data_IF_612607146251
#
_entry.id   IF_612607146251
#
_cell.length_a   1.000
_cell.length_b   1.000
_cell.length_c   1.000
_cell.angle_alpha   90.00
_cell.angle_beta   90.00
_cell.angle_gamma   90.00
#
_symmetry.space_group_name_H-M   'P 1'
#
loop_
_entity.id
_entity.type
_entity.pdbx_description
1 polymer ?
#
# COMPACT_ATOMS: atom_id res chain seq x y z
N UNK A 1 9.73 -4.57 -17.98
CA UNK A 1 9.01 -5.24 -17.90
C UNK A 1 8.92 -6.80 -18.08
N UNK A 2 9.01 -7.94 -17.15
CA UNK A 2 8.88 -9.32 -17.65
C UNK A 2 7.37 -9.79 -18.19
N UNK A 3 7.25 -11.11 -18.91
CA UNK A 3 6.52 -11.12 -19.97
C UNK A 3 5.78 -12.90 -19.06
N UNK A 4 6.85 -12.94 -18.89
CA UNK A 4 7.17 -14.80 -17.68
C UNK A 4 6.89 -14.78 -16.47
N UNK A 5 6.51 -15.40 -15.74
CA UNK A 5 6.86 -15.84 -14.26
C UNK A 5 7.13 -17.39 -14.11
N UNK A 6 8.03 -17.62 -15.12
CA UNK A 6 8.39 -19.21 -15.18
C UNK A 6 9.58 -19.54 -13.51
N UNK A 7 9.68 -18.27 -13.15
CA UNK A 7 11.11 -18.17 -11.79
C UNK A 7 10.24 -18.94 -10.59
N UNK A 8 8.79 -18.53 -10.85
CA UNK A 8 7.62 -18.92 -9.37
C UNK A 8 6.89 -20.39 -9.80
N UNK A 9 7.18 -21.22 -8.75
CA UNK A 9 6.62 -22.48 -9.08
C UNK A 9 5.23 -22.40 -9.20
N UNK A 10 5.08 -23.09 -10.02
CA UNK A 10 3.88 -23.96 -10.72
C UNK A 10 2.23 -23.66 -10.02
N UNK A 11 2.22 -23.65 -8.48
CA UNK A 11 0.91 -23.31 -7.66
C UNK A 11 0.82 -22.11 -7.88
N UNK A 12 1.84 -21.24 -7.86
CA UNK A 12 1.81 -19.73 -7.72
C UNK A 12 1.20 -19.03 -8.88
N UNK A 13 1.92 -19.63 -9.60
CA UNK A 13 0.90 -19.02 -11.73
C UNK A 13 -0.12 -19.65 -11.45
N UNK A 14 -0.40 -20.96 -11.31
CA UNK A 14 -2.08 -20.97 -11.26
C UNK A 14 -3.13 -20.44 -10.10
N UNK A 15 -2.63 -20.07 -8.93
CA UNK A 15 -3.23 -18.99 -8.32
C UNK A 15 -3.00 -17.63 -8.97
N UNK A 16 -1.99 -17.18 -9.56
CA UNK A 16 -1.76 -15.87 -9.96
C UNK A 16 -2.65 -15.48 -11.51
N UNK A 17 -2.92 -16.69 -12.08
CA UNK A 17 -3.60 -16.99 -13.04
C UNK A 17 -5.37 -16.81 -12.25
N UNK A 18 -5.88 -17.78 -11.70
CA UNK A 18 -6.91 -17.56 -11.09
C UNK A 18 -7.75 -16.46 -10.63
N UNK A 19 -6.53 -15.63 -10.06
CA UNK A 19 -7.15 -13.84 -9.55
C UNK A 19 -6.93 -13.53 -10.56
N UNK A 20 -6.10 -13.18 -11.61
CA UNK A 20 -5.84 -12.28 -12.86
C UNK A 20 -7.75 -12.72 -13.41
N UNK A 21 -8.45 -13.93 -13.69
CA UNK A 21 -9.78 -14.29 -14.15
C UNK A 21 -10.15 -13.23 -13.38
N UNK A 22 -10.24 -13.74 -12.35
CA UNK A 22 -11.34 -13.14 -11.21
C UNK A 22 -11.42 -11.73 -11.28
N UNK A 23 -10.35 -10.95 -11.28
CA UNK A 23 -10.22 -9.02 -11.31
C UNK A 23 -10.95 -8.76 -12.69
N UNK A 24 -10.61 -9.31 -14.29
CA UNK A 24 -11.22 -9.42 -15.15
C UNK A 24 -12.54 -9.58 -14.82
N UNK A 25 -13.25 -10.50 -14.84
CA UNK A 25 -14.79 -10.92 -14.57
C UNK A 25 -15.50 -10.76 -13.32
N UNK A 26 -15.23 -9.81 -12.79
CA UNK A 26 -15.64 -9.11 -11.69
C UNK A 26 -15.66 -7.80 -12.22
N UNK A 27 -14.47 -6.95 -12.76
CA UNK A 27 -14.32 -5.73 -13.44
C UNK A 27 -15.67 -5.88 -14.77
N UNK A 28 -15.78 -6.61 -15.24
CA UNK A 28 -16.64 -6.60 -16.91
C UNK A 28 -18.04 -6.55 -16.11
N UNK A 29 -18.45 -7.52 -14.85
CA UNK A 29 -20.05 -7.14 -14.30
C UNK A 29 -20.14 -6.36 -13.60
N UNK A 30 -19.13 -5.02 -13.31
CA UNK A 30 -19.15 -4.15 -12.47
C UNK A 30 -19.53 -2.66 -13.50
N UNK A 31 -19.08 -2.92 -14.74
CA UNK A 31 -18.76 -1.62 -15.89
C UNK A 31 -20.59 -1.81 -16.62
N UNK A 32 -20.64 -3.36 -16.23
CA UNK A 32 -22.31 -3.75 -17.37
C UNK A 32 -23.08 -2.63 -17.05
N UNK A 33 -23.22 -2.37 -15.52
CA UNK A 33 -24.32 -1.45 -15.35
C UNK A 33 -24.20 -0.43 -15.08
N UNK A 34 -22.77 -0.03 -15.29
CA UNK A 34 -22.65 1.57 -15.68
C UNK A 34 -23.15 2.62 -16.86
N UNK A 35 -24.00 3.39 -16.50
CA UNK A 35 -24.96 4.59 -17.13
C UNK A 35 -23.63 5.48 -17.95
N UNK A 36 -22.58 6.13 -17.67
CA UNK A 36 -22.04 6.53 -18.54
C UNK A 36 -20.95 6.07 -19.16
N UNK A 37 -21.17 6.26 -20.65
CA UNK A 37 -20.61 5.97 -21.86
C UNK A 37 -18.70 5.52 -21.59
N UNK A 38 -18.30 6.11 -20.99
CA UNK A 38 -16.60 5.81 -21.14
C UNK A 38 -16.15 4.80 -19.77
N UNK A 39 -17.61 4.82 -18.44
CA UNK A 39 -17.55 3.88 -17.71
C UNK A 39 -17.74 2.42 -18.10
N UNK A 40 -18.84 2.35 -19.11
CA UNK A 40 -19.54 0.99 -19.69
C UNK A 40 -18.74 0.56 -20.46
N UNK A 41 -17.48 1.29 -21.22
CA UNK A 41 -17.02 0.96 -22.21
C UNK A 41 -15.68 1.06 -21.59
N UNK A 42 -15.39 0.87 -20.25
CA UNK A 42 -13.82 0.56 -19.51
C UNK A 42 -13.15 -0.40 -19.44
N UNK A 43 -12.24 -0.33 -19.74
CA UNK A 43 -10.80 -1.40 -19.88
C UNK A 43 -10.03 -1.74 -18.96
N UNK A 44 -9.64 -2.91 -18.79
CA UNK A 44 -8.46 -3.48 -18.22
C UNK A 44 -7.18 -3.05 -19.41
N UNK A 45 -6.14 -2.73 -19.05
CA UNK A 45 -5.40 -2.59 -19.98
C UNK A 45 -3.93 -3.30 -19.14
N UNK A 46 -4.03 -3.30 -18.40
CA UNK A 46 -2.76 -4.35 -17.96
C UNK A 46 -3.32 -4.61 -16.24
N UNK A 47 -2.25 -6.49 -15.95
CA UNK A 47 -2.43 -6.62 -14.75
C UNK A 47 -1.29 -6.86 -14.43
N UNK A 48 -0.24 -6.17 -13.35
CA UNK A 48 1.47 -6.32 -13.49
C UNK A 48 1.61 -6.95 -12.09
N UNK A 49 1.94 -8.11 -11.95
CA UNK A 49 2.44 -8.73 -10.29
C UNK A 49 3.67 -8.10 -10.19
N UNK A 50 3.93 -7.20 -9.02
CA UNK A 50 5.40 -6.47 -8.52
C UNK A 50 5.66 -6.86 -7.20
N UNK A 51 6.17 -6.21 -6.52
CA UNK A 51 6.81 -6.28 -5.02
C UNK A 51 7.87 -7.85 -5.41
N UNK A 52 7.96 -8.19 -4.38
CA UNK A 52 9.04 -9.60 -4.09
C UNK A 52 8.70 -10.54 -4.69
N UNK A 53 7.63 -11.22 -5.19
CA UNK A 53 7.67 -12.08 -5.90
C UNK A 53 7.80 -11.56 -7.59
N UNK A 54 8.16 -10.53 -7.80
CA UNK A 54 7.91 -10.12 -9.70
C UNK A 54 9.71 -10.13 -9.33
N UNK A 55 10.45 -9.71 -8.01
CA UNK A 55 11.58 -9.84 -7.78
C UNK A 55 12.38 -11.16 -7.87
N UNK A 56 12.20 -11.83 -7.12
CA UNK A 56 12.59 -13.15 -6.60
C UNK A 56 12.77 -13.12 -5.70
N UNK A 57 12.52 -12.18 -4.55
CA UNK A 57 12.79 -12.59 -3.22
C UNK A 57 12.04 -12.12 -2.03
N UNK A 58 10.77 -13.43 -2.46
CA UNK A 58 9.56 -13.52 -1.47
C UNK A 58 10.23 -14.70 -0.53
N UNK A 59 9.31 -14.64 0.39
CA UNK A 59 9.43 -15.27 1.36
C UNK A 59 8.18 -16.06 1.83
N UNK A 60 7.89 -17.65 1.90
CA UNK A 60 7.06 -18.09 2.42
C UNK A 60 7.72 -19.38 3.60
N UNK A 61 6.95 -19.26 4.68
CA UNK A 61 8.01 -19.25 6.05
C UNK A 61 6.07 -19.08 6.70
N UNK A 62 5.28 -19.73 6.24
CA UNK A 62 3.60 -19.58 7.21
C UNK A 62 3.86 -19.83 8.74
N UNK A 63 5.05 -21.26 9.16
CA UNK A 63 5.20 -21.42 10.15
C UNK A 63 5.34 -20.42 11.32
N UNK A 64 6.34 -19.86 10.58
CA UNK A 64 7.09 -18.29 11.35
C UNK A 64 5.97 -17.07 11.31
N UNK A 65 4.86 -17.27 10.52
CA UNK A 65 4.04 -15.83 10.68
C UNK A 65 4.70 -14.96 9.69
N UNK A 66 5.51 -15.74 8.62
CA UNK A 66 5.90 -14.70 7.65
C UNK A 66 5.32 -15.28 6.33
N UNK A 67 5.11 -14.58 5.49
CA UNK A 67 4.41 -14.74 4.12
C UNK A 67 4.34 -13.31 3.33
N UNK A 68 5.24 -14.08 2.14
CA UNK A 68 5.05 -12.96 1.08
C UNK A 68 3.52 -12.34 0.04
N UNK A 69 3.24 -11.09 0.41
CA UNK A 69 1.30 -10.80 -0.35
C UNK A 69 1.56 -11.09 -2.10
N UNK A 70 0.83 -11.38 -2.74
CA UNK A 70 0.69 -10.86 -4.08
C UNK A 70 0.64 -9.21 -4.37
N UNK A 71 1.66 -8.36 -4.70
CA UNK A 71 1.32 -6.95 -4.89
C UNK A 71 1.08 -7.24 -6.40
N UNK A 72 -0.28 -6.44 -6.58
CA UNK A 72 -1.11 -6.38 -8.49
C UNK A 72 -1.12 -4.41 -8.58
N UNK A 73 -0.89 -4.33 -9.50
CA UNK A 73 -1.30 -2.98 -10.24
C UNK A 73 -2.08 -3.42 -10.97
N UNK A 74 -3.35 -2.98 -11.56
CA UNK A 74 -4.01 -3.15 -12.40
C UNK A 74 -4.48 -1.68 -12.81
N UNK A 75 -4.21 -1.69 -14.33
CA UNK A 75 -3.95 -0.56 -14.59
C UNK A 75 -4.94 -0.38 -15.83
N UNK A 76 -6.35 0.55 -15.80
CA UNK A 76 -7.21 1.05 -16.30
C UNK A 76 -7.61 1.81 -17.68
N UNK A 77 -8.59 2.09 -18.19
CA UNK A 77 -8.54 2.94 -19.05
C UNK A 77 -8.89 4.23 -18.70
N UNK A 78 -9.60 4.57 -17.32
CA UNK A 78 -10.40 5.77 -17.10
C UNK A 78 -10.02 5.74 -15.69
N UNK A 79 -9.39 7.20 -15.37
CA UNK A 79 -9.39 7.37 -13.61
C UNK A 79 -10.97 7.06 -12.80
N UNK A 80 -11.98 7.20 -13.85
CA UNK A 80 -12.96 6.95 -12.65
C UNK A 80 -13.30 5.35 -12.46
N UNK A 81 -12.62 4.62 -12.98
CA UNK A 81 -12.32 3.34 -12.72
C UNK A 81 -11.44 2.70 -12.04
N UNK A 82 -11.10 3.80 -11.11
CA UNK A 82 -10.04 3.32 -10.37
C UNK A 82 -10.75 2.72 -8.32
N UNK A 83 -11.74 3.58 -8.59
CA UNK A 83 -12.27 3.24 -7.19
C UNK A 83 -12.55 2.06 -6.33
N UNK A 84 -12.10 1.76 -5.45
CA UNK A 84 -11.86 0.42 -5.32
C UNK A 84 -13.32 0.10 -5.01
N UNK A 85 -13.98 0.58 -3.73
CA UNK A 85 -15.31 0.34 -3.39
C UNK A 85 -16.70 0.09 -4.70
N UNK A 86 -16.35 1.05 -5.72
CA UNK A 86 -17.04 0.54 -6.96
C UNK A 86 -16.74 -0.24 -7.99
N UNK A 87 -15.52 -0.90 -8.03
CA UNK A 87 -15.54 -1.44 -9.34
C UNK A 87 -14.00 -2.92 -8.88
N UNK A 88 -14.05 -3.16 -7.59
CA UNK A 88 -12.93 -3.63 -7.18
C UNK A 88 -13.24 -4.66 -5.90
N UNK A 89 -14.69 -3.85 -4.90
CA UNK A 89 -14.60 -4.51 -3.97
C UNK A 89 -15.02 -6.23 -3.91
N UNK A 90 -15.99 -6.32 -4.74
CA UNK A 90 -16.36 -7.64 -4.95
C UNK A 90 -15.24 -8.47 -5.68
N UNK A 91 -14.29 -8.22 -6.39
CA UNK A 91 -13.28 -8.69 -6.37
C UNK A 91 -12.62 -9.20 -5.32
N UNK A 92 -12.11 -8.23 -4.92
CA UNK A 92 -11.17 -8.40 -2.92
C UNK A 92 -11.49 -9.37 -2.21
N UNK A 93 -13.04 -9.19 -1.98
CA UNK A 93 -13.92 -9.98 -1.49
C UNK A 93 -13.92 -11.66 -1.65
N UNK A 94 -13.96 -11.79 -3.08
CA UNK A 94 -13.94 -13.09 -3.70
C UNK A 94 -12.45 -13.70 -3.73
N UNK A 95 -11.51 -13.03 -3.95
CA UNK A 95 -10.34 -13.28 -3.75
C UNK A 95 -9.73 -13.62 -2.32
N UNK A 96 -10.29 -12.54 -1.42
CA UNK A 96 -10.09 -12.96 0.21
C UNK A 96 -11.00 -14.62 0.49
N UNK A 97 -12.12 -14.76 -0.05
CA UNK A 97 -12.99 -15.97 0.61
C UNK A 97 -12.32 -17.27 -0.05
N UNK A 98 -11.77 -17.36 -1.14
CA UNK A 98 -11.57 -18.17 -1.86
C UNK A 98 -9.96 -19.18 -1.64
N UNK A 99 -10.37 -20.49 -1.06
CA UNK A 99 -9.76 -21.53 -0.25
C UNK A 99 -8.35 -22.02 -1.25
N UNK A 100 -8.64 -21.76 -2.26
CA UNK A 100 -7.39 -22.35 -3.58
C UNK A 100 -6.27 -21.26 -3.77
N UNK A 101 -6.66 -19.87 -3.36
CA UNK A 101 -5.36 -18.74 -2.70
C UNK A 101 -4.99 -18.69 -1.45
N UNK A 102 -3.74 -19.33 -1.72
CA UNK A 102 -3.33 -19.34 -0.05
C UNK A 102 -2.31 -18.23 0.48
N UNK A 103 -2.49 -17.49 -0.28
CA UNK A 103 -1.48 -15.96 -0.15
C UNK A 103 -2.42 -14.54 -0.11
N UNK A 104 -1.80 -13.79 1.04
CA UNK A 104 -2.71 -12.37 1.07
C UNK A 104 -2.55 -11.63 -0.57
N UNK A 105 -3.58 -10.86 -0.97
CA UNK A 105 -3.68 -10.34 -2.38
C UNK A 105 -3.33 -8.89 -2.33
N UNK A 106 -2.98 -7.82 -2.92
CA UNK A 106 -2.88 -6.66 -2.51
C UNK A 106 -3.32 -5.85 -3.82
N UNK A 107 -4.12 -5.26 -4.05
CA UNK A 107 -4.34 -4.52 -5.24
C UNK A 107 -4.23 -3.21 -5.42
N UNK A 108 -3.27 -2.65 -6.30
CA UNK A 108 -3.35 -0.97 -6.40
C UNK A 108 -3.97 -1.01 -7.93
N UNK A 109 -4.93 0.29 -7.87
CA UNK A 109 -5.37 0.34 -9.27
C UNK A 109 -5.29 1.94 -10.00
N UNK A 110 -4.63 2.02 -10.89
CA UNK A 110 -4.60 2.76 -11.73
C UNK A 110 -4.90 3.53 -13.17
N UNK A 111 -5.38 4.34 -13.39
CA UNK A 111 -5.57 4.76 -14.69
C UNK A 111 -4.20 4.89 -15.35
N UNK A 112 -4.26 4.53 -16.71
CA UNK A 112 -2.89 4.31 -17.79
C UNK A 112 -2.49 6.13 -18.05
N UNK A 113 -3.40 6.81 -17.57
CA UNK A 113 -2.82 8.19 -18.02
C UNK A 113 -2.07 8.62 -16.61
N UNK A 114 -2.41 8.06 -15.46
CA UNK A 114 -1.75 8.17 -14.26
C UNK A 114 -0.37 7.65 -14.06
N UNK A 115 -0.28 6.40 -14.29
CA UNK A 115 1.08 5.70 -14.41
C UNK A 115 2.07 6.30 -15.44
N UNK A 116 1.79 6.93 -16.33
CA UNK A 116 2.15 7.54 -17.97
C UNK A 116 2.94 8.97 -16.96
N UNK A 117 1.96 9.58 -16.55
CA UNK A 117 2.36 10.62 -15.89
C UNK A 117 3.62 10.32 -14.95
N UNK A 118 3.30 9.75 -14.03
CA UNK A 118 4.36 9.19 -12.83
C UNK A 118 5.64 8.48 -13.10
N UNK A 119 5.47 8.06 -14.65
CA UNK A 119 6.92 7.52 -15.04
C UNK A 119 7.36 8.44 -16.40
N UNK A 120 6.58 9.44 -16.62
CA UNK A 120 7.27 11.10 -17.15
C UNK A 120 7.70 11.84 -16.29
N UNK A 121 7.48 11.71 -14.94
CA UNK A 121 7.91 12.16 -13.83
C UNK A 121 9.30 11.65 -13.07
N UNK A 122 9.50 10.25 -13.68
CA UNK A 122 11.24 9.59 -13.12
C UNK A 122 10.30 8.81 -11.40
N UNK A 123 8.90 9.16 -11.12
CA UNK A 123 8.16 8.38 -9.97
C UNK A 123 9.23 7.00 -9.94
N UNK A 124 10.50 6.90 -8.70
CA UNK A 124 10.50 5.65 -8.43
C UNK A 124 9.77 4.32 -8.59
N UNK A 125 8.42 4.57 -7.69
CA UNK A 125 7.97 3.25 -7.64
C UNK A 125 7.15 2.59 -9.04
N UNK A 126 7.17 3.96 -9.46
CA UNK A 126 6.62 3.41 -11.42
C UNK A 126 7.91 2.97 -12.06
N UNK A 127 8.58 3.33 -12.29
CA UNK A 127 10.23 2.68 -12.72
C UNK A 127 10.42 1.56 -12.33
N UNK A 128 10.77 1.14 -11.21
CA UNK A 128 10.87 -0.37 -10.47
C UNK A 128 9.63 -1.37 -10.69
N UNK A 129 8.18 -1.09 -10.99
CA UNK A 129 7.04 -1.61 -11.42
C UNK A 129 7.46 -2.00 -13.33
N UNK A 130 7.85 -1.14 -13.68
CA UNK A 130 7.99 -0.92 -15.36
C UNK A 130 9.09 -1.63 -15.56
N UNK A 131 10.22 -1.70 -14.70
CA UNK A 131 11.47 -2.20 -15.16
C UNK A 131 11.24 -3.67 -14.41
N UNK A 132 11.07 -4.29 -13.34
CA UNK A 132 10.62 -5.30 -13.02
C UNK A 132 9.47 -6.13 -12.86
N UNK A 133 8.30 -5.34 -12.69
CA UNK A 133 7.27 -6.14 -12.79
C UNK A 133 6.68 -7.36 -13.94
N UNK A 134 5.74 -7.99 -13.87
CA UNK A 134 5.86 -8.90 -14.43
C UNK A 134 4.21 -8.77 -15.06
N UNK A 135 4.04 -8.85 -16.32
CA UNK A 135 2.71 -8.38 -16.86
C UNK A 135 1.70 -9.75 -17.20
N UNK A 136 1.11 -10.06 -16.30
CA UNK A 136 0.12 -11.36 -16.23
C UNK A 136 -1.08 -11.07 -17.53
N UNK A 137 -1.58 -9.80 -17.37
CA UNK A 137 -2.35 -9.40 -18.42
C UNK A 137 -1.96 -7.99 -19.14
N UNK A 138 -1.80 -7.97 -20.33
CA UNK A 138 -1.83 -7.14 -21.16
C UNK A 138 -2.21 -6.93 -22.87
N UNK A 139 -3.41 -5.84 -22.78
CA UNK A 139 -3.95 -5.97 -23.86
C UNK A 139 -3.13 -4.83 -24.64
N UNK A 140 -2.89 -5.43 -26.09
CA UNK A 140 -2.33 -4.74 -27.08
C UNK A 140 -2.50 -3.14 -27.22
N UNK A 141 -1.45 -2.39 -27.51
CA UNK A 141 -1.57 -0.86 -27.90
C UNK A 141 -1.71 -0.01 -26.93
N UNK A 142 -1.45 -0.03 -25.34
CA UNK A 142 -1.41 0.72 -24.52
C UNK A 142 0.02 -0.13 -23.69
N UNK A 143 0.85 0.46 -24.25
CA UNK A 143 2.19 0.57 -23.73
C UNK A 143 2.03 1.85 -22.09
N UNK A 144 3.13 1.08 -21.68
CA UNK A 144 3.34 2.14 -20.81
C UNK A 144 4.05 3.32 -20.89
N UNK A 145 4.85 4.74 -20.60
CA UNK A 145 5.48 5.34 -21.23
C UNK A 145 7.18 5.06 -20.98
N UNK A 146 7.71 5.05 -21.47
CA UNK A 146 9.54 5.25 -21.28
C UNK A 146 9.77 6.12 -19.73
N UNK A 147 10.13 5.59 -18.84
CA UNK A 147 10.70 5.96 -17.61
C UNK A 147 11.53 7.43 -17.81
N UNK A 148 11.50 8.54 -17.68
CA UNK A 148 12.40 9.69 -17.48
C UNK A 148 13.05 9.66 -16.29
N UNK A 149 14.23 9.96 -16.21
CA UNK A 149 15.35 9.96 -15.04
C UNK A 149 14.49 11.41 -14.47
N UNK A 150 13.92 11.46 -13.02
CA UNK A 150 14.18 12.58 -12.18
C UNK A 150 14.88 12.96 -11.85
N UNK A 151 15.16 14.29 -11.63
CA UNK A 151 16.58 14.84 -11.36
C UNK A 151 16.44 14.98 -10.36
N UNK A 152 17.94 14.94 -9.58
CA UNK A 152 17.89 14.96 -8.44
C UNK A 152 17.67 15.68 -7.34
N UNK A 153 17.22 16.95 -7.95
CA UNK A 153 17.14 18.27 -7.35
C UNK A 153 15.81 18.28 -6.93
N UNK A 154 14.78 18.21 -8.06
CA UNK A 154 13.44 18.24 -8.27
C UNK A 154 12.66 16.92 -7.24
N UNK A 155 13.75 15.36 -7.37
CA UNK A 155 13.12 14.39 -6.17
C UNK A 155 13.61 14.84 -4.71
N UNK A 156 14.73 15.72 -4.37
CA UNK A 156 14.69 16.07 -3.04
C UNK A 156 13.64 16.91 -2.62
N UNK A 157 13.41 18.22 -3.76
CA UNK A 157 12.52 18.84 -3.40
C UNK A 157 10.71 18.35 -3.41
N UNK A 158 10.99 17.29 -4.30
CA UNK A 158 9.37 16.96 -3.68
C UNK A 158 9.54 15.67 -2.37
N UNK A 159 10.94 15.11 -2.17
CA UNK A 159 10.90 14.41 -1.19
C UNK A 159 10.45 14.72 0.49
N UNK A 160 11.20 16.35 0.11
CA UNK A 160 11.17 17.27 1.34
C UNK A 160 9.83 17.69 1.88
N UNK A 161 8.88 18.51 0.92
CA UNK A 161 7.84 18.67 0.52
C UNK A 161 6.44 17.50 1.34
N UNK A 162 6.92 15.88 0.93
CA UNK A 162 5.99 14.94 1.74
C UNK A 162 6.29 15.23 2.86
N UNK A 163 7.56 14.91 3.49
CA UNK A 163 8.02 14.69 4.39
C UNK A 163 7.54 15.65 5.48
N UNK A 164 8.01 17.33 4.97
CA UNK A 164 7.32 18.54 5.97
C UNK A 164 5.32 18.11 5.69
N UNK A 165 4.38 17.73 5.08
CA UNK A 165 3.37 17.48 5.04
C UNK A 165 3.06 16.47 5.91
N UNK A 166 3.34 15.48 5.47
CA UNK A 166 2.94 14.07 6.30
C UNK A 166 3.09 13.88 7.62
N UNK A 167 4.57 14.24 7.70
CA UNK A 167 4.97 14.11 9.29
C UNK A 167 4.12 15.08 10.66
N UNK A 168 4.07 16.23 10.28
CA UNK A 168 3.38 17.20 10.51
C UNK A 168 1.59 16.66 10.54
N UNK A 169 1.39 16.34 9.56
CA UNK A 169 -0.19 15.59 9.70
C UNK A 169 -0.66 14.58 10.79
N UNK A 170 0.43 13.09 10.92
CA UNK A 170 0.77 11.88 11.32
C UNK A 170 0.76 12.58 13.29
N UNK A 171 1.65 13.70 13.67
CA UNK A 171 2.01 14.27 14.91
C UNK A 171 0.72 15.28 15.27
N UNK A 172 0.02 15.29 14.55
CA UNK A 172 -1.60 16.05 14.56
C UNK A 172 -2.84 15.04 15.17
N UNK A 173 -2.85 13.95 14.43
CA UNK A 173 -3.27 12.89 14.40
C UNK A 173 -3.17 12.17 16.13
N UNK A 174 -1.80 12.11 15.93
CA UNK A 174 -1.20 11.66 17.73
C UNK A 174 -1.68 12.49 18.89
N UNK A 175 -1.49 13.68 18.71
CA UNK A 175 -2.12 14.59 19.55
C UNK A 175 -3.52 14.45 19.71
N UNK A 176 -4.22 14.89 18.71
CA UNK A 176 -5.69 14.80 19.13
C UNK A 176 -6.27 12.72 19.62
N UNK A 177 -5.67 12.00 19.06
CA UNK A 177 -5.54 10.73 19.80
C UNK A 177 -5.20 11.08 21.25
N UNK A 178 -4.57 10.84 21.98
CA UNK A 178 -4.17 11.48 23.35
C UNK A 178 -5.11 12.32 23.68
N UNK A 179 -5.61 13.47 23.30
CA UNK A 179 -6.84 14.21 23.67
C UNK A 179 -7.98 13.63 23.69
N UNK A 180 -8.69 12.63 22.71
CA UNK A 180 -9.78 11.78 22.80
C UNK A 180 -9.59 10.47 24.06
N UNK A 181 -8.39 10.15 24.34
CA UNK A 181 -7.82 9.29 25.17
C UNK A 181 -8.15 9.54 26.41
N UNK A 182 -7.20 10.94 26.69
CA UNK A 182 -7.90 11.69 28.31
C UNK A 182 -9.52 12.04 28.61
N UNK A 183 -10.11 12.02 27.87
CA UNK A 183 -11.66 12.46 27.88
C UNK A 183 -12.13 11.23 27.94
N UNK A 184 -11.71 9.84 27.68
CA UNK A 184 -12.05 8.71 28.02
C UNK A 184 -13.16 7.91 26.60
N UNK A 185 -13.07 8.52 25.48
CA UNK A 185 -13.34 8.42 24.29
C UNK A 185 -12.01 7.29 23.07
N UNK A 186 -12.52 6.39 23.89
CA UNK A 186 -11.66 5.65 23.55
C UNK A 186 -11.82 4.82 22.22
N UNK A 187 -12.77 4.77 21.46
CA UNK A 187 -12.99 4.46 20.07
C UNK A 187 -12.56 5.70 18.87
N UNK A 188 -12.65 6.87 19.18
CA UNK A 188 -12.24 8.12 18.33
C UNK A 188 -10.83 8.12 19.02
N UNK A 189 -10.03 7.77 20.32
CA UNK A 189 -8.89 7.79 20.07
C UNK A 189 -7.96 6.68 19.10
N UNK A 190 -8.94 5.59 19.49
CA UNK A 190 -8.82 3.85 18.24
C UNK A 190 -8.36 4.90 16.74
N UNK A 191 -9.29 5.21 16.18
CA UNK A 191 -9.52 5.56 14.98
C UNK A 191 -7.91 6.41 14.87
N UNK A 192 -8.01 7.59 15.65
CA UNK A 192 -7.09 9.14 15.57
C UNK A 192 -5.51 8.50 15.15
N UNK A 193 -5.43 7.30 16.36
CA UNK A 193 -4.35 6.61 16.47
C UNK A 193 -3.89 5.60 14.79
N UNK A 194 -5.10 5.32 14.24
CA UNK A 194 -4.88 4.35 13.60
C UNK A 194 -4.39 5.32 12.03
N UNK A 195 -4.75 6.55 12.38
CA UNK A 195 -4.71 7.76 10.93
C UNK A 195 -3.24 8.25 11.17
N UNK A 196 -2.71 8.68 12.69
CA UNK A 196 -1.24 9.21 12.85
C UNK A 196 -0.37 7.94 12.56
N UNK A 197 -0.69 6.54 12.33
CA UNK A 197 -0.01 5.28 11.99
C UNK A 197 -0.14 5.56 10.33
N UNK A 198 -1.11 5.78 10.02
CA UNK A 198 -1.23 5.56 8.77
C UNK A 198 -0.44 6.42 7.69
N UNK A 199 -0.27 7.76 8.40
CA UNK A 199 0.15 8.71 8.27
C UNK A 199 1.81 8.76 8.03
N UNK A 200 2.08 8.41 8.98
CA UNK A 200 3.42 7.50 9.05
C UNK A 200 4.35 6.97 8.09
N UNK A 201 3.23 5.74 7.90
CA UNK A 201 3.88 4.95 6.77
C UNK A 201 3.68 5.35 5.05
N UNK A 202 2.36 6.55 4.91
CA UNK A 202 2.89 6.93 3.89
C UNK A 202 4.14 7.89 3.93
N UNK A 203 3.97 8.47 4.81
CA UNK A 203 5.66 9.68 4.81
C UNK A 203 6.59 8.84 4.57
N UNK A 204 7.08 7.92 5.46
CA UNK A 204 8.36 6.77 5.01
C UNK A 204 7.84 6.61 3.29
N UNK A 205 6.91 6.07 3.02
CA UNK A 205 6.90 5.49 1.38
C UNK A 205 7.07 6.52 0.44
N UNK A 206 6.16 7.89 0.87
CA UNK A 206 6.71 8.90 -0.09
C UNK A 206 7.80 9.74 -0.13
N UNK A 207 9.12 9.43 0.78
CA UNK A 207 10.43 10.17 1.25
C UNK A 207 11.08 8.88 0.30
N UNK A 208 10.81 7.86 0.51
CA UNK A 208 11.68 6.77 -0.14
C UNK A 208 11.62 6.32 -1.51
N UNK A 209 10.05 6.73 -2.07
CA UNK A 209 9.57 5.88 -3.56
C UNK A 209 9.04 7.21 -4.12
N UNK A 210 8.90 8.42 -3.68
CA UNK A 210 8.23 9.48 -4.30
C UNK A 210 6.45 8.98 -4.80
N UNK A 211 5.89 8.06 -3.95
CA UNK A 211 4.85 6.94 -4.80
C UNK A 211 3.76 6.46 -2.80
N UNK A 212 2.99 6.61 -2.88
CA UNK A 212 2.07 5.52 -1.59
C UNK A 212 0.86 5.15 -2.76
N UNK A 213 0.24 3.84 -2.26
CA UNK A 213 -0.90 2.88 -2.50
C UNK A 213 -1.87 3.93 -2.22
N UNK A 214 -3.25 3.97 -2.74
CA UNK A 214 -4.50 4.67 -1.98
C UNK A 214 -5.08 4.17 -1.17
N UNK A 215 -4.72 3.26 -0.40
CA UNK A 215 -5.21 2.72 1.13
C UNK A 215 -5.23 2.90 2.09
N UNK A 216 -6.50 2.40 2.61
CA UNK A 216 -6.50 2.43 4.50
C UNK A 216 -5.76 1.09 5.19
N UNK A 217 -5.53 -0.03 4.30
CA UNK A 217 -4.80 -0.63 5.08
C UNK A 217 -3.62 -0.44 5.85
N UNK A 218 -3.70 -0.30 7.23
CA UNK A 218 -2.47 0.02 7.76
C UNK A 218 -1.47 -1.70 7.72
N UNK A 219 -1.83 -2.33 7.61
CA UNK A 219 -1.10 -3.39 7.35
C UNK A 219 -0.65 -3.86 6.27
N UNK A 220 -1.07 -3.24 4.93
CA UNK A 220 -0.02 -3.58 3.28
C UNK A 220 0.28 -2.05 3.84
N UNK A 221 0.40 -1.23 4.06
CA UNK A 221 1.14 0.02 4.13
C UNK A 221 2.62 -0.88 5.09
N UNK A 222 2.29 -1.20 5.96
CA UNK A 222 3.41 -1.97 6.96
C UNK A 222 4.15 -2.17 5.57
N UNK A 223 3.49 -3.46 5.30
CA UNK A 223 4.12 -4.45 4.99
C UNK A 223 4.98 -3.83 3.77
N UNK A 224 4.67 -2.74 2.85
CA UNK A 224 5.33 -1.94 1.87
C UNK A 224 6.62 -1.57 2.24
N UNK A 225 6.57 -0.96 3.60
CA UNK A 225 7.60 0.07 4.06
C UNK A 225 8.30 -1.09 4.75
N UNK A 226 8.22 -1.86 5.60
CA UNK A 226 9.17 -2.68 5.98
C UNK A 226 9.85 -3.83 5.14
N UNK A 227 9.80 -3.95 3.83
CA UNK A 227 10.04 -4.27 2.67
C UNK A 227 11.04 -3.63 2.03
N UNK A 228 11.34 -2.53 1.96
CA UNK A 228 11.88 -1.82 2.13
C UNK A 228 13.26 -0.82 3.13
N UNK A 229 12.66 -1.33 4.45
CA UNK A 229 13.47 -1.10 5.57
C UNK A 229 13.42 -1.99 6.82
N UNK A 230 13.75 -2.85 7.22
CA UNK A 230 13.95 -3.93 8.10
C UNK A 230 13.90 -3.53 9.37
N UNK A 231 14.34 -1.81 9.93
CA UNK A 231 14.33 -1.15 11.16
C UNK A 231 12.86 -0.65 11.33
N UNK A 232 11.72 -0.73 10.79
CA UNK A 232 10.40 -0.53 10.67
C UNK A 232 9.66 -1.92 11.52
N UNK A 233 10.37 -3.02 11.70
CA UNK A 233 9.53 -3.98 12.10
C UNK A 233 9.63 -4.17 13.43
N UNK A 234 11.03 -3.26 14.60
CA UNK A 234 11.21 -3.10 15.52
C UNK A 234 9.77 -1.98 16.25
N UNK A 235 9.52 -1.71 15.39
CA UNK A 235 8.44 -0.49 16.05
C UNK A 235 7.02 -1.16 16.57
N UNK A 236 6.66 -2.13 16.20
CA UNK A 236 5.55 -3.29 16.52
C UNK A 236 6.54 -4.86 16.87
N UNK A 237 5.89 -4.78 18.41
CA UNK A 237 6.44 -6.66 18.95
C UNK A 237 5.46 -7.51 18.19
N UNK A 238 5.61 -8.12 17.64
CA UNK A 238 5.01 -9.73 17.29
C UNK A 238 5.04 -11.41 18.06
N UNK A 239 5.88 -11.16 19.29
CA UNK A 239 6.12 -11.79 19.75
C UNK A 239 4.91 -12.30 20.85
N UNK A 240 4.35 -12.08 21.41
CA UNK A 240 3.13 -12.81 22.02
C UNK A 240 1.93 -12.62 21.19
N UNK A 241 0.75 -12.99 21.43
CA UNK A 241 -0.77 -12.90 21.30
C UNK A 241 -1.17 -11.83 21.05
N UNK A 242 -1.19 -10.77 22.74
CA UNK A 242 -1.46 -9.55 23.10
C UNK A 242 -1.41 -8.45 21.86
N UNK A 243 0.34 -8.54 21.86
CA UNK A 243 0.87 -7.79 20.40
C UNK A 243 -0.14 -7.45 19.22
N UNK A 244 -0.28 -8.93 18.98
CA UNK A 244 -0.57 -9.13 17.88
C UNK A 244 -2.44 -8.59 17.47
N UNK A 245 -2.97 -9.20 18.75
CA UNK A 245 -4.42 -8.68 19.16
C UNK A 245 -4.30 -7.47 18.72
N UNK A 246 -3.60 -6.58 19.80
CA UNK A 246 -3.35 -4.76 19.74
C UNK A 246 -2.92 -4.45 18.09
N UNK A 247 -2.36 -4.80 17.26
CA UNK A 247 -2.77 -4.13 16.31
C UNK A 247 -3.27 -4.59 15.43
N UNK A 248 -4.21 -5.28 15.76
CA UNK A 248 -5.55 -5.76 14.79
C UNK A 248 -6.34 -5.29 15.33
N UNK A 249 -6.49 -4.74 16.51
CA UNK A 249 -7.50 -3.83 16.73
C UNK A 249 -7.40 -1.84 16.49
N UNK A 250 -6.22 -1.76 16.16
CA UNK A 250 -5.75 -0.46 15.70
C UNK A 250 -5.94 -0.73 14.10
N UNK A 251 -6.06 -1.84 13.15
CA UNK A 251 -6.40 -1.74 12.29
C UNK A 251 -8.12 -1.79 11.88
N UNK A 252 -8.58 -2.36 12.37
CA UNK A 252 -9.97 -2.53 12.42
C UNK A 252 -10.12 -1.25 12.69
N UNK A 253 -10.00 -0.10 13.34
CA UNK A 253 -10.25 1.03 14.19
C UNK A 253 -10.55 2.04 13.20
N UNK A 254 -9.79 1.86 11.88
CA UNK A 254 -10.13 2.87 10.99
C UNK A 254 -12.16 2.74 10.57
N UNK A 255 -12.73 1.27 9.91
CA UNK A 255 -13.64 1.18 10.24
C UNK A 255 -14.47 1.19 11.29
N UNK A 256 -14.33 -0.36 12.28
CA UNK A 256 -15.06 -0.84 13.48
C UNK A 256 -15.37 0.57 14.21
N UNK A 257 -14.45 1.17 14.29
CA UNK A 257 -14.24 2.29 15.35
C UNK A 257 -15.75 3.54 15.17
N UNK A 258 -15.56 3.62 13.96
CA UNK A 258 -16.71 4.49 13.53
C UNK A 258 -18.53 3.80 13.39
N UNK A 259 -18.41 2.32 12.98
CA UNK A 259 -19.91 1.93 12.36
C UNK A 259 -20.14 0.62 13.12
N UNK A 260 -19.25 0.36 14.05
CA UNK A 260 -19.30 -0.73 14.81
C UNK A 260 -20.09 -0.82 16.23
N UNK A 261 -20.78 -0.97 16.63
CA UNK A 261 -21.25 -1.30 18.18
C UNK A 261 -20.32 -2.06 18.93
N UNK A 262 -20.14 -3.23 18.37
CA UNK A 262 -19.38 -4.42 18.70
C UNK A 262 -17.76 -4.08 19.09
N UNK A 263 -17.12 -2.83 18.76
CA UNK A 263 -15.73 -2.72 18.32
C UNK A 263 -15.61 -1.91 20.25
N UNK A 264 -14.45 -3.02 21.08
CA UNK A 264 -14.02 -2.31 21.98
C UNK A 264 -12.51 -2.24 21.97
N UNK A 265 -12.08 -1.32 23.05
CA UNK A 265 -10.18 -1.41 23.14
C UNK A 265 -10.42 -0.78 24.52
N UNK A 266 -9.15 -1.48 24.93
CA UNK A 266 -9.31 -0.98 26.50
C UNK A 266 -8.08 0.38 26.86
N UNK A 267 -8.40 1.17 27.62
CA UNK A 267 -6.90 2.26 27.39
C UNK A 267 -5.61 1.83 28.12
N UNK A 268 -5.57 0.44 28.52
CA UNK A 268 -4.67 -0.38 28.23
C UNK A 268 -3.51 -0.58 26.99
N UNK A 269 -4.75 -0.83 26.49
CA UNK A 269 -4.29 -1.18 24.73
C UNK A 269 -3.87 0.11 23.74
N UNK A 270 -4.78 0.99 24.51
CA UNK A 270 -4.39 2.35 23.48
C UNK A 270 -3.17 3.12 24.14
N UNK A 271 -2.59 2.93 25.30
CA UNK A 271 -1.25 3.40 25.93
C UNK A 271 -0.65 2.70 25.21
N UNK A 272 0.12 0.91 25.11
CA UNK A 272 0.56 0.33 24.56
C UNK A 272 0.42 0.96 22.97
N UNK A 273 -0.62 0.87 22.64
CA UNK A 273 0.01 0.95 21.39
C UNK A 273 0.07 2.38 20.88
N UNK A 274 0.03 3.59 21.62
CA UNK A 274 0.37 5.21 21.43
C UNK A 274 1.71 4.65 21.38
N UNK A 275 2.60 3.87 22.50
CA UNK A 275 3.86 4.10 22.64
C UNK A 275 4.65 3.32 21.21
N UNK A 276 4.11 2.29 20.57
CA UNK A 276 4.09 1.94 19.55
C UNK A 276 4.07 2.48 18.34
N UNK A 277 3.13 3.70 18.47
CA UNK A 277 3.26 4.24 16.95
C UNK A 277 4.43 5.80 17.36
N UNK A 278 5.18 5.63 18.66
CA UNK A 278 5.82 6.80 18.94
C UNK A 278 7.16 6.29 18.48
N UNK A 279 7.38 4.40 18.51
CA UNK A 279 8.15 4.14 17.94
C UNK A 279 8.77 3.69 16.71
N UNK A 280 7.32 3.96 15.85
CA UNK A 280 7.38 4.41 14.47
C UNK A 280 7.71 5.49 14.20
N UNK A 281 7.23 6.72 14.46
CA UNK A 281 7.71 8.03 14.57
C UNK A 281 8.79 7.93 14.28
N UNK A 282 9.57 7.84 15.77
CA UNK A 282 10.81 7.78 15.89
C UNK A 282 11.66 7.52 14.48
N UNK A 283 11.63 6.35 14.52
CA UNK A 283 11.80 5.22 13.39
C UNK A 283 12.19 6.02 11.98
N UNK A 284 10.76 6.41 11.36
CA UNK A 284 10.36 6.72 10.47
C UNK A 284 11.13 8.49 10.28
N UNK A 285 10.75 8.98 11.49
CA UNK A 285 11.27 10.46 11.03
C UNK A 285 13.27 10.43 11.09
N UNK A 286 13.56 9.54 11.34
CA UNK A 286 14.97 9.07 11.35
C UNK A 286 15.50 8.32 9.77
N UNK A 287 14.50 7.69 9.43
CA UNK A 287 14.89 6.97 8.07
C UNK A 287 14.47 8.26 6.89
N UNK A 288 13.66 9.13 7.13
CA UNK A 288 13.13 9.74 6.19
C UNK A 288 14.70 11.04 6.34
N UNK A 289 15.21 11.64 7.64
CA UNK A 289 16.06 12.71 7.19
C UNK A 289 17.50 11.86 6.98
N UNK A 290 17.71 11.00 7.34
CA UNK A 290 18.93 9.63 6.51
C UNK A 290 19.07 10.51 5.32
N UNK A 291 17.43 9.89 4.27
CA UNK A 291 17.05 9.77 2.97
C UNK A 291 17.59 11.28 2.64
N UNK A 292 16.69 11.95 3.08
CA UNK A 292 16.62 13.45 2.59
C UNK A 292 18.04 14.14 2.45
N UNK A 293 19.29 13.87 3.64
CA UNK A 293 20.36 14.04 3.26
C UNK A 293 21.05 13.48 2.15
N UNK A 294 20.98 12.14 1.46
CA UNK A 294 21.76 11.04 0.78
C UNK A 294 20.98 12.41 -0.56
N UNK A 295 19.77 12.52 -0.49
CA UNK A 295 19.24 13.12 -1.88
C UNK A 295 20.01 14.25 -2.02
N UNK A 296 19.89 15.37 -1.26
CA UNK A 296 20.03 16.24 -1.08
C UNK A 296 21.54 16.58 -1.31
N UNK A 297 22.61 15.53 -0.83
CA UNK A 297 23.93 15.45 -1.39
C UNK A 297 24.28 15.23 -3.32
N UNK A 298 23.00 14.05 -3.44
CA UNK A 298 23.36 13.92 -4.52
C UNK A 298 22.71 15.08 -5.56
N UNK A 299 21.65 15.82 -5.20
CA UNK A 299 20.90 17.10 -5.63
C UNK A 299 22.61 18.28 -6.03
N UNK A 300 22.96 18.43 -5.35
CA UNK A 300 24.30 19.24 -5.23
C UNK A 300 25.49 18.62 -5.90
N UNK A 301 25.66 17.87 -6.11
CA UNK A 301 26.78 17.12 -7.17
C UNK A 301 26.70 16.37 -8.46
N UNK A 302 25.16 17.15 -8.88
CA UNK A 302 24.72 16.79 -10.46
C UNK A 302 24.28 18.21 -10.72
#
# INVERSE_FOLDING_TARGET
MKSDADHLPERNQTELDHIQRILLDEFAAAIATATKPHKRNGKVYKIILFGSYARDDWVDEPENGYQSDYDLLVVVSHGDLTEIADYWYIAEDRILRDPTIARPVNIIVHSLQEVNQALSRGEYFWVDIARDGIALYDLPCHALATPKPLTPADAYVMAQGYFEEWANTAANFRSLSETALRQGMLKEAAFLLHQATERLYICFLLVQTLYFPRSHNIKFLRSLAEDKEPRLVEAWSRLNKIDRRRFELLKRAYVEARYSPSYAITVDDLEELAGSVERLRATVETLCRERLKTMREAAAAA
#
